data_IF_408476020947
#
_entry.id   IF_408476020947
#
_cell.length_a   1.000
_cell.length_b   1.000
_cell.length_c   1.000
_cell.angle_alpha   90.00
_cell.angle_beta   90.00
_cell.angle_gamma   90.00
#
_symmetry.space_group_name_H-M   'P 1'
#
loop_
_entity.id
_entity.type
_entity.pdbx_description
1 polymer ?
#
# COMPACT_ATOMS: atom_id res chain seq x y z
N UNK A 1 -15.28 21.16 36.43
CA UNK A 1 -14.76 21.20 35.48
C UNK A 1 -13.73 22.22 34.74
N UNK A 2 -13.08 22.89 34.32
CA UNK A 2 -12.66 24.10 34.23
C UNK A 2 -12.97 24.79 33.27
N UNK A 3 -13.14 26.06 32.86
CA UNK A 3 -13.89 26.79 31.49
C UNK A 3 -13.48 26.46 30.36
N UNK A 4 -14.12 25.48 29.75
CA UNK A 4 -13.46 25.40 27.97
C UNK A 4 -13.13 27.13 27.16
N UNK A 5 -12.65 27.62 27.09
CA UNK A 5 -12.53 28.42 26.19
C UNK A 5 -12.19 27.93 24.55
N UNK A 6 -13.21 28.73 24.07
CA UNK A 6 -13.29 28.55 22.43
C UNK A 6 -11.79 29.09 21.62
N UNK A 7 -11.27 27.89 21.10
CA UNK A 7 -10.01 28.16 20.81
C UNK A 7 -9.91 29.54 19.32
N UNK A 8 -8.91 30.06 19.57
CA UNK A 8 -8.60 31.16 18.48
C UNK A 8 -8.35 30.66 17.15
N UNK A 9 -8.89 30.89 16.02
CA UNK A 9 -8.60 30.40 15.13
C UNK A 9 -6.91 30.83 14.27
N UNK A 10 -7.00 31.94 15.02
CA UNK A 10 -5.13 32.51 14.11
C UNK A 10 -4.21 31.32 14.92
N UNK A 11 -4.78 30.95 16.31
CA UNK A 11 -3.62 29.98 17.15
C UNK A 11 -3.46 28.55 16.52
N UNK A 12 -4.41 27.83 16.12
CA UNK A 12 -4.94 27.15 15.76
C UNK A 12 -4.05 26.91 14.29
N UNK A 13 -4.41 28.21 13.46
CA UNK A 13 -4.04 28.09 12.33
C UNK A 13 -2.47 27.92 12.35
N UNK A 14 -1.64 28.86 12.67
CA UNK A 14 -0.47 28.84 13.21
C UNK A 14 0.23 27.77 13.50
N UNK A 15 -0.57 26.98 14.86
CA UNK A 15 0.06 26.19 15.30
C UNK A 15 0.24 24.68 14.55
N UNK A 16 -0.86 24.81 13.82
CA UNK A 16 -0.55 23.62 12.68
C UNK A 16 0.15 23.62 11.58
N UNK A 17 0.30 25.02 11.12
CA UNK A 17 1.35 25.66 9.71
C UNK A 17 2.70 24.84 11.04
N UNK A 18 2.72 25.29 11.91
CA UNK A 18 4.46 24.96 12.56
C UNK A 18 4.62 23.47 12.22
N UNK A 19 3.87 22.56 12.78
CA UNK A 19 3.55 21.27 12.78
C UNK A 19 3.76 20.68 11.19
N UNK A 20 2.76 21.78 10.49
CA UNK A 20 2.90 20.68 9.17
C UNK A 20 4.45 21.22 8.64
N UNK A 21 4.60 22.52 8.72
CA UNK A 21 5.84 22.73 7.87
C UNK A 21 7.08 21.66 8.32
N UNK A 22 7.30 21.46 9.68
CA UNK A 22 8.58 20.24 10.45
C UNK A 22 7.92 19.15 10.07
N UNK A 23 7.13 19.14 9.80
CA UNK A 23 6.59 17.09 9.17
C UNK A 23 7.21 17.44 7.67
N UNK A 24 6.87 18.21 7.21
CA UNK A 24 7.36 18.04 5.52
C UNK A 24 8.76 18.32 5.37
N UNK A 25 9.35 19.08 6.33
CA UNK A 25 10.76 18.95 6.30
C UNK A 25 11.45 17.74 6.57
N UNK A 26 11.32 16.87 7.67
CA UNK A 26 11.50 15.85 8.13
C UNK A 26 10.73 14.52 7.53
N UNK A 27 9.58 14.07 7.28
CA UNK A 27 9.20 13.05 6.43
C UNK A 27 9.54 13.13 5.11
N UNK A 28 9.90 14.66 4.50
CA UNK A 28 9.90 14.74 3.15
C UNK A 28 11.45 14.19 2.50
N UNK A 29 12.71 14.79 3.82
CA UNK A 29 13.80 13.94 3.20
C UNK A 29 14.37 12.62 3.50
N UNK A 30 13.01 11.58 4.31
CA UNK A 30 12.84 10.37 4.40
C UNK A 30 12.48 9.73 3.22
N UNK A 31 11.29 10.10 2.34
CA UNK A 31 10.75 10.32 1.02
C UNK A 31 11.17 10.56 0.38
N UNK A 32 12.26 11.33 0.00
CA UNK A 32 13.36 11.75 -1.23
C UNK A 32 14.38 10.71 -1.18
N UNK A 33 14.70 10.10 -0.03
CA UNK A 33 15.66 9.51 -0.31
C UNK A 33 15.68 7.87 -0.40
N UNK A 34 14.32 7.46 -0.35
CA UNK A 34 13.57 6.54 -0.62
C UNK A 34 13.49 6.12 -2.01
N UNK A 35 12.82 7.40 -2.52
CA UNK A 35 12.18 7.52 -3.54
C UNK A 35 13.16 7.43 -5.13
N UNK A 36 14.44 8.18 -4.83
CA UNK A 36 15.73 7.96 -5.76
C UNK A 36 16.10 6.37 -5.32
N UNK A 37 16.63 5.91 -4.37
CA UNK A 37 16.84 4.51 -4.21
C UNK A 37 15.67 3.86 -4.98
N UNK A 38 14.43 3.61 -5.05
CA UNK A 38 13.45 3.23 -5.75
C UNK A 38 13.52 3.58 -7.50
N UNK A 39 14.11 4.60 -7.67
CA UNK A 39 14.06 5.02 -8.87
C UNK A 39 15.82 4.66 -9.42
N UNK A 40 16.20 4.54 -8.70
CA UNK A 40 17.50 4.24 -8.92
C UNK A 40 17.43 2.30 -9.06
N UNK A 41 16.74 1.83 -8.34
CA UNK A 41 16.60 0.45 -8.89
C UNK A 41 15.64 0.24 -9.51
N UNK A 42 14.67 0.66 -9.99
CA UNK A 42 13.96 0.83 -11.36
C UNK A 42 14.62 0.78 -12.41
N UNK A 43 15.54 1.93 -12.50
CA UNK A 43 16.02 2.17 -13.60
C UNK A 43 17.81 1.45 -14.26
N UNK A 44 18.19 0.69 -13.36
CA UNK A 44 19.10 -0.49 -13.35
C UNK A 44 18.83 -1.96 -13.68
N UNK A 45 19.16 -2.50 -14.35
CA UNK A 45 18.97 -3.99 -14.86
C UNK A 45 20.31 -4.56 -14.00
N UNK A 46 19.98 -5.96 -14.35
CA UNK A 46 20.64 -7.61 -13.77
C UNK A 46 22.13 -7.27 -14.38
N UNK A 47 21.99 -6.90 -15.58
CA UNK A 47 23.37 -6.79 -16.49
C UNK A 47 24.20 -5.70 -16.10
N UNK A 48 23.56 -4.43 -15.22
CA UNK A 48 24.34 -3.68 -14.63
C UNK A 48 24.28 -2.22 -15.64
N UNK A 49 23.46 -2.46 -16.84
CA UNK A 49 23.30 -1.67 -17.88
C UNK A 49 22.12 -0.27 -17.17
N UNK A 50 22.06 0.30 -17.62
CA UNK A 50 21.56 1.52 -17.22
C UNK A 50 20.41 1.69 -18.71
N UNK A 51 19.06 2.53 -18.80
CA UNK A 51 17.71 2.70 -19.19
C UNK A 51 16.83 1.53 -19.68
N UNK A 52 16.70 0.50 -18.27
CA UNK A 52 16.09 -0.15 -18.24
C UNK A 52 14.43 0.24 -17.20
N UNK A 53 14.28 1.82 -17.53
CA UNK A 53 13.35 2.10 -16.77
C UNK A 53 12.17 1.00 -16.84
N UNK A 54 10.98 0.30 -15.81
CA UNK A 54 10.03 0.05 -16.29
C UNK A 54 10.31 -1.99 -16.54
N UNK A 55 11.28 -2.49 -17.17
CA UNK A 55 11.34 -3.36 -17.83
C UNK A 55 11.22 -4.85 -16.86
N UNK A 56 11.10 -5.73 -17.50
CA UNK A 56 11.37 -7.26 -17.40
C UNK A 56 12.44 -7.31 -16.17
N UNK A 57 13.64 -6.77 -16.83
CA UNK A 57 14.75 -7.27 -16.18
C UNK A 57 15.44 -6.19 -15.21
N UNK A 58 14.44 -5.05 -14.87
CA UNK A 58 14.78 -3.98 -13.96
C UNK A 58 15.39 -5.36 -12.57
N UNK A 59 16.20 -4.77 -11.63
CA UNK A 59 16.56 -5.09 -10.19
C UNK A 59 15.11 -4.88 -9.33
N UNK A 60 13.95 -4.33 -9.45
CA UNK A 60 13.23 -4.22 -8.66
C UNK A 60 11.92 -5.42 -9.73
N UNK A 61 11.90 -5.75 -10.52
CA UNK A 61 10.67 -6.45 -11.05
C UNK A 61 11.79 -8.53 -10.93
N UNK A 62 12.94 -8.13 -10.71
CA UNK A 62 13.45 -9.44 -10.16
C UNK A 62 13.29 -9.89 -8.82
N UNK A 63 13.40 -8.78 -7.96
CA UNK A 63 13.23 -8.75 -6.45
C UNK A 63 11.61 -9.23 -6.18
N UNK A 64 10.45 -8.61 -6.96
CA UNK A 64 9.38 -8.59 -7.20
C UNK A 64 8.90 -10.75 -7.50
N UNK A 65 9.55 -10.56 -8.50
CA UNK A 65 9.64 -12.46 -9.08
C UNK A 65 9.81 -12.70 -7.87
N UNK A 66 10.98 -12.87 -7.10
CA UNK A 66 11.56 -13.56 -6.17
C UNK A 66 10.29 -13.56 -4.83
N UNK A 67 10.25 -12.46 -4.63
CA UNK A 67 8.54 -12.68 -3.70
C UNK A 67 7.23 -12.69 -4.05
N UNK A 68 7.07 -13.07 -4.93
CA UNK A 68 5.72 -13.60 -5.47
C UNK A 68 5.56 -14.88 -5.25
N UNK A 69 6.12 -16.04 -5.33
CA UNK A 69 5.60 -17.43 -4.62
C UNK A 69 5.33 -16.99 -3.60
N UNK A 70 5.71 -16.07 -2.39
CA UNK A 70 5.16 -16.31 -1.18
C UNK A 70 3.77 -15.70 -0.82
N UNK A 71 2.87 -15.05 -2.48
CA UNK A 71 1.95 -14.19 -2.22
C UNK A 71 1.26 -15.50 -3.09
N UNK A 72 1.25 -16.89 -3.28
CA UNK A 72 0.90 -17.29 -4.20
C UNK A 72 -0.02 -18.39 -3.83
N UNK A 73 -0.44 -18.42 -1.90
CA UNK A 73 -1.56 -18.92 -1.33
C UNK A 73 -2.84 -17.49 -1.05
N UNK A 74 -2.45 -16.35 -1.40
CA UNK A 74 -2.93 -15.49 -1.74
C UNK A 74 -3.55 -14.95 -3.00
N UNK A 75 -3.65 -16.22 -3.64
CA UNK A 75 -4.21 -15.99 -5.15
C UNK A 75 -3.81 -15.27 -6.56
N UNK A 76 -2.45 -15.01 -5.88
CA UNK A 76 -1.17 -13.82 -6.83
C UNK A 76 -0.64 -14.87 -7.97
N UNK A 77 -0.69 -15.53 -8.76
CA UNK A 77 0.37 -16.12 -9.74
C UNK A 77 1.68 -15.63 -9.79
N UNK A 78 2.74 -16.64 -10.21
CA UNK A 78 3.64 -16.31 -10.87
C UNK A 78 4.13 -15.56 -11.50
N UNK A 79 3.32 -15.67 -12.26
CA UNK A 79 3.20 -14.41 -13.56
C UNK A 79 2.58 -12.80 -13.48
N UNK A 80 1.87 -13.01 -12.11
CA UNK A 80 1.92 -11.50 -11.58
C UNK A 80 2.55 -11.20 -11.03
N UNK A 81 3.53 -11.03 -11.01
CA UNK A 81 4.98 -10.25 -10.33
C UNK A 81 4.39 -8.50 -10.35
N UNK A 82 3.73 -8.19 -11.48
CA UNK A 82 3.53 -6.54 -11.01
C UNK A 82 2.69 -6.16 -9.73
N UNK A 83 1.53 -7.22 -9.49
CA UNK A 83 1.09 -7.17 -8.05
C UNK A 83 1.65 -6.74 -7.02
N UNK A 84 2.72 -8.01 -7.07
CA UNK A 84 3.76 -7.83 -5.82
C UNK A 84 4.88 -6.83 -5.60
N UNK A 85 5.27 -6.11 -7.02
CA UNK A 85 6.04 -5.05 -6.93
C UNK A 85 5.18 -3.60 -6.55
N UNK A 86 3.70 -3.57 -7.03
CA UNK A 86 2.91 -2.97 -6.32
C UNK A 86 2.59 -2.76 -5.08
N UNK A 87 2.62 -3.90 -4.00
CA UNK A 87 2.55 -3.84 -2.75
C UNK A 87 4.00 -3.78 -2.36
N UNK A 88 5.24 -3.40 -2.80
CA UNK A 88 6.41 -3.42 -2.32
C UNK A 88 6.53 -1.80 -1.99
N UNK A 89 6.10 -1.51 -3.37
CA UNK A 89 5.92 0.42 -3.80
C UNK A 89 4.82 0.84 -2.67
N UNK A 90 3.65 0.59 -2.70
CA UNK A 90 2.86 0.42 -1.60
C UNK A 90 3.52 0.82 0.02
N UNK A 91 4.23 0.05 0.20
CA UNK A 91 4.61 -0.33 1.46
C UNK A 91 5.74 1.20 1.67
N UNK A 92 5.98 2.07 0.79
CA UNK A 92 6.54 3.30 0.89
C UNK A 92 5.75 4.04 0.99
N UNK A 93 4.53 4.07 -0.05
CA UNK A 93 3.56 5.22 0.01
C UNK A 93 2.04 4.60 -0.57
N UNK A 94 1.14 4.12 0.08
CA UNK A 94 -0.16 3.28 -0.12
C UNK A 94 -0.80 4.18 -2.08
N UNK A 95 -0.61 5.31 -1.79
CA UNK A 95 -1.51 6.03 -3.45
C UNK A 95 -0.62 5.09 -4.69
N UNK A 96 1.12 4.70 -4.42
CA UNK A 96 1.83 4.81 -5.52
C UNK A 96 1.76 3.28 -5.74
N UNK A 97 1.01 2.74 -4.98
CA UNK A 97 0.39 1.38 -5.32
C UNK A 97 -0.30 1.37 -6.92
N UNK A 98 -1.14 2.13 -7.29
CA UNK A 98 -2.26 2.48 -8.43
C UNK A 98 -1.01 3.17 -9.38
N UNK A 99 -0.18 3.72 -9.06
CA UNK A 99 0.84 4.72 -10.60
C UNK A 99 1.68 3.11 -10.81
N UNK A 100 2.23 2.12 -10.10
CA UNK A 100 3.12 1.66 -10.28
C UNK A 100 2.42 0.24 -10.99
N UNK A 101 1.22 -0.34 -10.97
CA UNK A 101 0.50 -0.84 -11.06
C UNK A 101 -0.25 -0.39 -12.60
N UNK A 102 -0.78 0.54 -12.70
CA UNK A 102 -0.54 1.46 -13.88
C UNK A 102 0.48 1.71 -15.12
N UNK A 103 1.62 1.58 -14.48
CA UNK A 103 3.21 1.66 -15.68
C UNK A 103 3.51 0.27 -15.81
N UNK A 104 3.39 -0.87 -14.75
CA UNK A 104 3.59 -2.24 -14.85
C UNK A 104 2.39 -3.05 -16.04
N UNK A 105 1.59 -3.02 -15.74
CA UNK A 105 0.35 -2.93 -16.76
C UNK A 105 0.37 -2.34 -17.98
N UNK A 106 0.34 -1.37 -18.39
CA UNK A 106 0.95 -1.18 -19.54
C UNK A 106 1.62 -0.70 -20.27
N UNK A 107 3.06 -1.54 -19.66
CA UNK A 107 4.10 -2.05 -20.67
C UNK A 107 4.08 -2.86 -21.67
N UNK A 108 3.26 -4.02 -21.63
CA UNK A 108 2.70 -4.54 -22.80
C UNK A 108 1.86 -4.00 -23.54
N UNK A 109 1.78 -2.57 -23.67
CA UNK A 109 1.64 -1.76 -25.00
C UNK A 109 2.98 -0.73 -25.29
N UNK A 110 3.97 -1.61 -25.59
CA UNK A 110 5.52 -0.28 -26.06
C UNK A 110 4.99 0.50 -26.87
N UNK A 111 4.58 2.04 -25.75
CA UNK A 111 4.68 3.19 -26.88
C UNK A 111 6.15 3.17 -26.61
N UNK A 112 6.72 3.60 -27.51
CA UNK A 112 8.40 3.59 -27.94
C UNK A 112 8.42 5.87 -27.68
N UNK A 113 9.22 5.61 -26.08
CA UNK A 113 8.89 7.12 -26.10
C UNK A 113 10.34 7.82 -26.97
N UNK A 114 9.81 8.67 -27.61
CA UNK A 114 10.88 9.28 -28.49
C UNK A 114 11.68 10.47 -27.67
N UNK A 115 12.78 9.49 -27.02
CA UNK A 115 13.80 10.03 -26.93
C UNK A 115 14.18 11.86 -26.25
N UNK A 116 13.29 12.35 -25.82
CA UNK A 116 13.12 14.04 -25.48
C UNK A 116 13.04 13.77 -23.78
N UNK A 117 14.51 14.78 -23.34
CA UNK A 117 14.18 15.04 -21.75
C UNK A 117 13.08 15.54 -21.44
N UNK A 118 12.41 14.89 -20.63
CA UNK A 118 11.18 15.08 -20.05
C UNK A 118 10.75 16.79 -19.61
N UNK A 119 9.98 17.76 -19.81
CA UNK A 119 10.24 19.13 -19.40
C UNK A 119 9.39 19.31 -18.49
N UNK A 120 10.27 19.17 -17.54
CA UNK A 120 9.83 19.23 -15.76
C UNK A 120 9.25 20.82 -15.67
N UNK A 121 9.03 22.07 -16.18
CA UNK A 121 8.06 22.81 -16.52
C UNK A 121 7.14 22.47 -16.34
N UNK A 122 6.34 21.85 -17.70
CA UNK A 122 5.07 21.88 -17.99
C UNK A 122 4.77 20.80 -16.89
N UNK A 123 5.45 19.10 -16.92
CA UNK A 123 5.05 18.11 -16.01
C UNK A 123 4.77 18.94 -14.50
N UNK A 124 5.72 19.75 -13.84
CA UNK A 124 5.48 20.61 -12.41
C UNK A 124 3.63 21.74 -12.82
N UNK A 125 3.46 21.67 -13.81
CA UNK A 125 2.39 22.91 -14.65
C UNK A 125 1.18 21.79 -14.28
N UNK A 126 1.27 20.73 -14.79
CA UNK A 126 0.05 19.78 -15.12
C UNK A 126 0.04 19.27 -13.77
N UNK A 127 0.84 18.96 -12.93
CA UNK A 127 1.00 18.75 -11.43
C UNK A 127 -0.14 19.60 -10.98
N UNK A 128 0.24 20.31 -10.87
CA UNK A 128 -0.37 21.92 -10.38
C UNK A 128 -1.90 21.73 -10.52
N UNK A 129 -2.42 21.69 -11.88
CA UNK A 129 -3.82 22.03 -12.54
C UNK A 129 -4.71 20.93 -12.04
N UNK A 130 -4.06 19.25 -12.02
CA UNK A 130 -4.32 17.97 -11.42
C UNK A 130 -4.75 18.34 -9.60
N UNK A 131 -4.13 18.78 -8.99
CA UNK A 131 -4.20 19.19 -7.54
C UNK A 131 -5.88 20.05 -7.37
N UNK A 132 -5.75 20.93 -8.32
CA UNK A 132 -7.43 21.91 -8.68
C UNK A 132 -8.27 20.99 -9.01
N UNK A 133 -7.80 20.03 -10.14
CA UNK A 133 -9.42 19.44 -10.75
C UNK A 133 -9.39 18.49 -9.86
N UNK A 134 -8.69 17.95 -9.01
CA UNK A 134 -9.19 17.07 -8.51
C UNK A 134 -9.97 17.64 -6.67
N UNK A 135 -9.27 18.57 -6.46
CA UNK A 135 -10.00 19.44 -5.16
C UNK A 135 -11.60 19.69 -5.70
N UNK A 136 -11.93 19.89 -7.04
CA UNK A 136 -13.48 20.35 -7.21
C UNK A 136 -13.75 18.85 -7.32
N UNK A 137 -13.52 17.82 -8.11
CA UNK A 137 -13.72 16.72 -7.69
C UNK A 137 -14.42 15.87 -6.36
N UNK A 138 -13.23 16.45 -5.60
CA UNK A 138 -13.73 16.31 -4.11
C UNK A 138 -14.95 16.97 -3.66
N UNK A 139 -15.11 17.80 -4.27
CA UNK A 139 -16.29 18.82 -3.81
C UNK A 139 -17.62 17.91 -4.47
N UNK A 140 -17.44 17.60 -5.42
CA UNK A 140 -18.54 16.91 -5.81
C UNK A 140 -18.89 15.25 -5.72
N UNK A 141 -18.04 14.42 -4.98
CA UNK A 141 -17.70 13.21 -4.03
C UNK A 141 -18.45 13.67 -2.68
N UNK A 142 -18.25 15.09 -2.20
CA UNK A 142 -18.92 15.56 -0.60
C UNK A 142 -20.81 15.24 -0.61
N UNK A 143 -21.10 15.07 -1.79
CA UNK A 143 -22.46 15.10 -2.74
C UNK A 143 -22.83 13.57 -2.80
N UNK A 144 -21.83 12.83 -2.86
CA UNK A 144 -22.29 11.03 -3.24
C UNK A 144 -21.36 10.57 -2.37
N UNK A 145 -21.42 10.69 -0.85
CA UNK A 145 -20.38 10.06 0.36
C UNK A 145 -20.33 8.63 -0.10
N UNK A 146 -21.57 7.86 -0.65
CA UNK A 146 -21.73 6.42 -1.01
C UNK A 146 -21.41 5.47 -2.40
N UNK A 147 -20.88 6.36 -2.99
CA UNK A 147 -20.55 5.94 -4.36
C UNK A 147 -21.30 5.14 -5.39
N UNK A 148 -23.04 5.73 -4.67
CA UNK A 148 -23.91 4.95 -5.36
C UNK A 148 -24.26 4.97 -6.83
N UNK A 149 -23.60 6.20 -7.03
CA UNK A 149 -23.26 6.94 -8.63
C UNK A 149 -21.86 6.59 -9.45
N UNK A 150 -21.31 5.35 -9.20
CA UNK A 150 -20.41 4.93 -9.52
C UNK A 150 -21.26 4.38 -11.00
N UNK A 151 -20.80 5.23 -12.06
CA UNK A 151 -21.78 5.01 -13.45
C UNK A 151 -21.86 3.56 -14.03
N UNK A 152 -21.87 3.36 -15.10
CA UNK A 152 -21.90 1.75 -15.97
C UNK A 152 -20.81 1.38 -15.81
N UNK A 153 -20.38 0.38 -14.96
CA UNK A 153 -18.95 -0.15 -15.03
C UNK A 153 -18.95 -1.72 -16.10
N UNK A 154 -20.30 -1.28 -16.74
CA UNK A 154 -20.00 -2.37 -18.34
C UNK A 154 -18.86 -1.71 -19.39
N UNK A 155 -18.39 -0.47 -19.13
CA UNK A 155 -18.22 0.34 -20.13
C UNK A 155 -16.33 0.28 -19.62
N UNK A 156 -15.59 -0.49 -20.28
CA UNK A 156 -14.35 0.00 -19.58
C UNK A 156 -13.63 1.00 -19.81
N UNK A 157 -14.12 2.10 -21.01
CA UNK A 157 -13.79 3.50 -21.82
C UNK A 157 -14.18 4.33 -20.66
N UNK A 158 -14.94 4.16 -20.26
CA UNK A 158 -15.75 5.33 -19.25
C UNK A 158 -14.63 4.88 -18.14
N UNK A 159 -14.42 3.98 -17.79
CA UNK A 159 -13.82 3.66 -16.28
C UNK A 159 -12.54 4.41 -16.67
N UNK A 160 -11.60 3.61 -17.42
CA UNK A 160 -10.46 4.50 -17.79
C UNK A 160 -10.47 5.85 -17.88
N UNK A 161 -11.47 6.40 -18.78
CA UNK A 161 -11.42 8.09 -18.76
C UNK A 161 -11.22 9.16 -17.45
N UNK A 162 -12.60 8.15 -16.38
CA UNK A 162 -12.60 8.85 -15.23
C UNK A 162 -11.45 8.10 -14.01
N UNK A 163 -10.75 7.50 -14.23
CA UNK A 163 -9.51 7.20 -13.36
C UNK A 163 -8.11 7.46 -14.11
N UNK A 164 -8.08 8.22 -15.08
CA UNK A 164 -7.01 8.35 -15.83
C UNK A 164 -5.80 7.67 -15.87
N UNK A 165 -6.79 6.16 -16.41
CA UNK A 165 -5.75 4.53 -16.47
C UNK A 165 -6.13 3.98 -17.97
N UNK A 166 -5.07 3.52 -18.57
CA UNK A 166 -5.07 2.97 -19.77
C UNK A 166 -5.82 1.40 -19.74
N UNK A 167 -7.27 1.83 -20.75
CA UNK A 167 -7.95 0.53 -20.85
C UNK A 167 -7.19 -0.81 -21.01
N UNK A 168 -6.04 -1.08 -21.25
CA UNK A 168 -4.80 -1.99 -21.27
C UNK A 168 -4.51 -2.28 -19.99
N UNK A 169 -3.98 -1.41 -19.49
CA UNK A 169 -3.72 -1.91 -17.90
C UNK A 169 -5.62 -2.64 -17.30
N UNK A 170 -6.68 -1.99 -17.43
CA UNK A 170 -7.72 -2.46 -16.65
C UNK A 170 -7.98 -3.80 -17.84
N UNK A 171 -7.98 -4.42 -18.87
CA UNK A 171 -7.89 -5.60 -19.33
C UNK A 171 -6.55 -6.23 -18.55
N UNK A 172 -5.30 -6.06 -18.35
CA UNK A 172 -3.83 -7.04 -18.01
C UNK A 172 -4.64 -7.03 -16.62
N UNK A 173 -5.02 -6.00 -16.03
CA UNK A 173 -5.01 -6.48 -14.41
C UNK A 173 -6.70 -8.07 -14.17
N UNK A 174 -7.11 -8.15 -15.20
CA UNK A 174 -8.54 -8.64 -15.46
C UNK A 174 -8.01 -10.07 -15.77
N UNK A 175 -6.74 -9.90 -16.86
CA UNK A 175 -6.32 -11.10 -17.13
C UNK A 175 -5.35 -11.94 -16.37
N UNK A 176 -4.41 -11.08 -15.49
CA UNK A 176 -3.31 -11.61 -14.48
C UNK A 176 -3.77 -12.08 -13.37
N UNK A 177 -5.13 -11.17 -13.19
CA UNK A 177 -5.67 -12.33 -11.46
C UNK A 177 -6.68 -13.66 -12.19
N UNK A 178 -6.52 -14.57 -10.99
CA UNK A 178 -7.09 -15.71 -11.39
C UNK A 178 -8.78 -15.45 -11.24
N UNK A 179 -8.99 -14.30 -10.97
CA UNK A 179 -10.07 -14.60 -10.86
C UNK A 179 -10.38 -12.90 -10.39
N UNK A 180 -11.71 -12.21 -10.17
CA UNK A 180 -11.74 -11.43 -9.25
C UNK A 180 -12.07 -11.32 -7.73
N UNK A 181 -12.04 -12.30 -7.47
CA UNK A 181 -12.18 -12.98 -6.10
C UNK A 181 -10.31 -13.14 -5.01
N UNK A 182 -9.36 -13.25 -6.45
CA UNK A 182 -7.92 -12.87 -5.92
C UNK A 182 -7.80 -11.70 -6.25
N UNK A 183 -8.42 -10.59 -6.72
CA UNK A 183 -8.35 -9.20 -6.61
C UNK A 183 -8.56 -9.04 -5.54
N UNK A 184 -9.80 -9.29 -5.12
CA UNK A 184 -10.28 -9.00 -3.42
C UNK A 184 -9.82 -9.13 -2.58
N UNK A 185 -8.86 -10.14 -2.95
CA UNK A 185 -8.29 -10.96 -1.69
C UNK A 185 -6.89 -10.10 -1.48
N UNK A 186 -6.06 -9.51 -2.61
CA UNK A 186 -5.22 -9.00 -2.92
C UNK A 186 -5.60 -7.27 -2.31
N UNK A 187 -6.80 -6.69 -2.43
CA UNK A 187 -7.23 -5.07 -2.01
C UNK A 187 -7.05 -5.71 -0.15
N UNK A 188 -7.89 -6.43 -0.01
CA UNK A 188 -7.93 -7.38 1.95
C UNK A 188 -6.74 -6.81 2.77
N UNK A 189 -5.65 -7.54 1.50
CA UNK A 189 -3.66 -7.41 2.05
C UNK A 189 -3.89 -6.10 1.92
N UNK A 190 -3.78 -5.50 0.99
CA UNK A 190 -3.19 -4.13 0.95
C UNK A 190 -4.04 -3.26 1.87
N UNK A 191 -5.37 -3.39 2.44
CA UNK A 191 -5.91 -2.69 3.50
C UNK A 191 -5.66 -2.98 5.48
N UNK A 192 -5.04 -4.39 4.75
CA UNK A 192 -4.28 -4.55 6.72
C UNK A 192 -3.22 -4.48 6.59
N UNK A 193 -2.04 -4.47 5.83
CA UNK A 193 -0.75 -4.93 5.83
C UNK A 193 -0.07 -3.67 6.53
N UNK A 194 0.56 -3.37 6.93
CA UNK A 194 1.71 -2.59 7.16
C UNK A 194 1.82 -1.22 6.73
N UNK A 195 1.84 -0.14 7.86
CA UNK A 195 1.52 1.67 7.44
C UNK A 195 2.61 1.57 6.75
N UNK A 196 2.83 3.16 6.13
CA UNK A 196 3.54 3.66 5.58
C UNK A 196 4.69 3.79 6.47
N UNK A 197 5.92 4.21 5.28
CA UNK A 197 6.93 4.58 6.25
C UNK A 197 7.09 5.58 7.47
N UNK A 198 6.06 6.19 6.69
CA UNK A 198 6.33 8.08 7.42
C UNK A 198 5.72 7.77 9.02
N UNK A 199 4.40 6.42 9.01
CA UNK A 199 3.94 6.12 10.88
C UNK A 199 4.75 5.03 10.96
N UNK A 200 5.53 4.41 10.53
CA UNK A 200 6.33 3.79 10.74
C UNK A 200 7.66 4.70 11.52
N UNK A 201 8.07 5.22 10.49
CA UNK A 201 9.17 6.61 11.18
C UNK A 201 8.82 7.56 12.81
N UNK A 202 7.50 7.44 12.75
CA UNK A 202 7.04 7.92 14.19
C UNK A 202 7.16 6.68 15.35
N UNK A 203 6.31 5.97 15.19
CA UNK A 203 6.00 4.84 15.62
C UNK A 203 7.50 4.61 16.33
N UNK A 204 9.34 4.36 15.49
CA UNK A 204 10.61 4.24 16.02
C UNK A 204 11.33 5.28 16.80
N UNK A 205 10.55 6.62 16.54
CA UNK A 205 10.85 8.15 17.46
C UNK A 205 10.10 7.69 19.01
N UNK A 206 8.93 7.79 18.76
CA UNK A 206 8.10 7.03 20.11
C UNK A 206 8.56 5.76 20.90
N UNK A 207 8.23 4.57 19.96
CA UNK A 207 8.56 3.47 20.82
C UNK A 207 9.84 2.72 20.55
N UNK A 208 10.28 2.66 19.70
CA UNK A 208 12.22 2.53 19.23
C UNK A 208 11.67 1.29 18.48
N UNK A 209 12.82 0.98 18.14
CA UNK A 209 12.93 -0.16 16.84
C UNK A 209 12.21 -1.04 17.02
N UNK A 210 12.15 -2.11 17.96
CA UNK A 210 11.95 -3.17 18.74
C UNK A 210 10.45 -3.37 18.58
N UNK A 211 9.82 -2.03 18.77
CA UNK A 211 8.12 -1.86 18.77
C UNK A 211 7.60 -1.90 17.36
N UNK A 212 8.66 -0.83 16.58
CA UNK A 212 8.30 -1.03 15.26
C UNK A 212 7.97 -2.22 14.45
N UNK A 213 9.41 -2.86 14.36
CA UNK A 213 9.24 -4.17 13.86
C UNK A 213 8.23 -4.78 14.46
N UNK A 214 7.81 -4.84 15.64
CA UNK A 214 6.52 -5.78 16.20
C UNK A 214 5.60 -4.92 15.40
N UNK A 215 5.05 -3.93 15.14
CA UNK A 215 4.17 -3.56 14.63
C UNK A 215 4.05 -3.28 13.37
N UNK A 216 5.38 -3.40 12.45
CA UNK A 216 5.50 -3.60 11.30
C UNK A 216 4.79 -5.51 10.68
N UNK A 217 5.79 -6.17 11.53
CA UNK A 217 5.53 -7.75 11.09
C UNK A 217 4.36 -8.25 11.95
N UNK A 218 3.97 -7.79 12.57
CA UNK A 218 2.13 -7.89 13.16
C UNK A 218 1.10 -7.39 12.14
N UNK A 219 1.03 -6.35 11.67
CA UNK A 219 0.07 -6.04 10.96
C UNK A 219 0.42 -6.37 9.74
N UNK A 220 1.49 -6.86 9.10
CA UNK A 220 1.89 -7.37 7.59
C UNK A 220 1.46 -8.97 7.80
N UNK A 221 1.75 -9.70 8.77
CA UNK A 221 1.23 -11.25 9.20
C UNK A 221 0.02 -11.07 9.30
N UNK A 222 -0.88 -10.33 10.37
CA UNK A 222 -2.17 -10.33 10.39
C UNK A 222 -3.00 -10.20 8.65
N UNK A 223 -2.48 -9.21 8.17
CA UNK A 223 -2.64 -8.96 6.97
C UNK A 223 -2.66 -10.18 5.79
N UNK A 224 -1.42 -11.24 5.64
CA UNK A 224 -1.45 -12.05 5.20
C UNK A 224 -2.12 -13.45 5.38
N UNK A 225 -2.23 -13.37 6.46
CA UNK A 225 -3.21 -14.64 7.12
C UNK A 225 -4.70 -14.52 6.82
N UNK A 226 -5.03 -13.04 7.12
CA UNK A 226 -6.16 -12.75 6.55
C UNK A 226 -6.86 -12.74 5.31
N UNK A 227 -5.74 -12.72 4.41
CA UNK A 227 -6.31 -12.38 2.94
C UNK A 227 -5.96 -13.74 2.45
N UNK A 228 -4.96 -14.49 2.89
CA UNK A 228 -5.02 -16.04 2.37
C UNK A 228 -5.90 -16.71 2.89
N UNK A 229 -6.24 -16.85 4.70
CA UNK A 229 -7.50 -17.46 5.19
C UNK A 229 -8.72 -17.30 4.04
N UNK A 230 -9.70 -16.00 3.75
CA UNK A 230 -10.54 -15.82 2.78
C UNK A 230 -10.37 -16.60 1.16
N UNK A 231 -9.07 -16.50 0.30
CA UNK A 231 -8.79 -16.78 -0.92
C UNK A 231 -8.96 -18.55 -0.60
N UNK A 232 -8.19 -18.71 0.55
CA UNK A 232 -8.59 -20.29 0.54
C UNK A 232 -10.20 -20.84 0.89
N UNK A 233 -10.47 -20.13 1.75
CA UNK A 233 -11.85 -20.62 1.56
C UNK A 233 -12.87 -20.27 0.53
N UNK A 234 -13.11 -19.21 -0.61
CA UNK A 234 -12.99 -19.34 -1.73
C UNK A 234 -13.38 -20.21 -2.88
N UNK A 235 -11.66 -20.49 -2.28
CA UNK A 235 -11.15 -21.56 -3.25
C UNK A 235 -11.45 -23.20 -2.81
N UNK A 236 -12.44 -23.32 -1.72
CA UNK A 236 -12.34 -24.45 -1.04
C UNK A 236 -12.70 -25.90 -2.05
N UNK A 237 -13.70 -25.22 -2.89
CA UNK A 237 -14.50 -26.67 -3.57
C UNK A 237 -13.47 -26.78 -4.61
N UNK A 238 -12.76 -26.18 -5.25
CA UNK A 238 -11.73 -26.39 -6.64
C UNK A 238 -10.12 -27.62 -5.56
N UNK A 239 -9.69 -27.05 -4.31
CA UNK A 239 -8.80 -27.78 -4.03
C UNK A 239 -9.00 -28.62 -1.99
N UNK A 240 -9.84 -29.26 -2.20
CA UNK A 240 -10.24 -29.06 -0.35
C UNK A 240 -9.18 -29.61 0.53
N UNK A 241 -8.22 -30.51 0.00
CA UNK A 241 -6.77 -30.71 0.82
C UNK A 241 -5.65 -29.48 0.92
N UNK A 242 -5.78 -29.02 0.12
CA UNK A 242 -4.82 -27.42 0.07
C UNK A 242 -5.18 -26.54 0.32
N UNK A 243 -6.27 -26.43 0.79
CA UNK A 243 -6.91 -25.64 1.10
C UNK A 243 -6.98 -25.42 2.56
N UNK A 244 -7.46 -26.69 3.04
CA UNK A 244 -7.72 -26.98 4.87
C UNK A 244 -6.38 -27.04 5.40
N UNK A 245 -5.16 -27.53 4.84
CA UNK A 245 -3.88 -27.24 5.59
C UNK A 245 -3.50 -25.75 5.34
N UNK A 246 -3.76 -24.96 4.68
CA UNK A 246 -3.40 -23.53 4.71
C UNK A 246 -4.28 -23.01 5.58
N UNK A 247 -5.29 -22.91 5.48
CA UNK A 247 -6.25 -22.12 6.59
C UNK A 247 -6.07 -22.81 8.27
N UNK A 248 -5.51 -24.24 8.34
CA UNK A 248 -4.95 -24.62 9.64
C UNK A 248 -3.88 -24.21 10.02
N UNK A 249 -2.52 -24.17 9.15
CA UNK A 249 -1.77 -23.79 8.78
C UNK A 249 -1.90 -21.99 9.25
N UNK A 250 -2.69 -21.23 9.21
CA UNK A 250 -2.65 -19.60 9.49
C UNK A 250 -3.13 -19.33 10.74
N UNK A 251 -4.41 -20.26 10.76
CA UNK A 251 -4.73 -19.60 12.00
C UNK A 251 -3.68 -20.32 13.32
N UNK A 252 -3.46 -21.56 13.15
CA UNK A 252 -2.19 -22.12 14.53
C UNK A 252 -1.54 -20.83 14.13
N UNK A 253 -0.97 -20.52 13.38
CA UNK A 253 0.18 -19.56 13.44
C UNK A 253 0.32 -18.01 13.97
N UNK A 254 -1.26 -17.66 13.80
CA UNK A 254 -1.90 -16.34 14.50
C UNK A 254 -2.19 -16.58 15.97
N UNK A 255 -2.67 -18.06 16.04
CA UNK A 255 -2.81 -18.26 17.69
C UNK A 255 -1.64 -18.28 18.48
N UNK A 256 -0.78 -19.41 17.85
CA UNK A 256 0.88 -19.48 18.37
C UNK A 256 1.17 -17.83 18.84
N UNK A 257 1.31 -16.98 17.93
CA UNK A 257 1.52 -15.32 17.87
C UNK A 257 0.72 -14.95 19.17
N UNK A 258 -0.45 -14.93 19.19
CA UNK A 258 -1.40 -14.07 20.08
C UNK A 258 -1.19 -14.68 21.59
N UNK A 259 -0.87 -16.21 21.72
CA UNK A 259 -0.40 -16.43 22.74
C UNK A 259 1.19 -16.51 23.05
N UNK A 260 2.10 -16.20 22.23
CA UNK A 260 3.43 -15.49 22.87
C UNK A 260 2.91 -14.04 23.17
N UNK A 261 2.40 -13.37 22.80
CA UNK A 261 2.24 -12.02 22.84
C UNK A 261 1.57 -11.60 24.69
N UNK A 262 0.98 -13.06 24.77
CA UNK A 262 0.26 -12.98 25.92
C UNK A 262 0.98 -13.26 27.30
N UNK A 263 1.98 -14.12 26.93
CA UNK A 263 2.78 -14.79 27.46
C UNK A 263 4.28 -13.91 27.95
N UNK A 264 4.66 -12.91 26.96
CA UNK A 264 5.33 -11.79 26.99
C UNK A 264 4.94 -10.63 27.97
N UNK A 265 3.54 -10.80 28.08
CA UNK A 265 2.73 -9.23 28.47
C UNK A 265 2.69 -9.78 30.05
N UNK A 266 2.43 -11.18 30.46
CA UNK A 266 2.69 -10.92 31.65
C UNK A 266 3.76 -11.03 32.20
N UNK A 267 4.98 -11.75 31.66
CA UNK A 267 6.01 -11.27 32.40
C UNK A 267 6.37 -9.76 32.43
N UNK A 268 6.29 -8.84 31.79
CA UNK A 268 6.58 -7.39 31.99
C UNK A 268 5.98 -6.64 32.17
N UNK A 269 4.41 -6.75 32.89
CA UNK A 269 3.77 -6.37 34.01
C UNK A 269 4.72 -6.84 35.43
N UNK A 270 4.98 -5.63 36.67
CA UNK A 270 5.68 -5.37 37.69
C UNK A 270 4.16 -5.90 39.04
N UNK A 271 4.93 -7.19 39.31
CA UNK A 271 3.16 -7.72 40.05
C UNK A 271 2.73 -6.70 41.53
N UNK A 272 3.56 -5.35 41.43
CA UNK A 272 3.09 -4.79 42.72
C UNK A 272 2.65 -3.15 41.95
N UNK A 273 1.56 -3.51 41.46
CA UNK A 273 1.01 -2.71 40.45
C UNK A 273 -0.24 -2.10 41.57
N UNK A 274 0.09 -0.82 42.49
CA UNK A 274 -0.92 -0.10 42.91
C UNK A 274 -2.22 -0.19 43.05
N UNK A 275 -3.27 -0.64 43.75
CA UNK A 275 -4.75 -0.47 42.82
C UNK A 275 -5.29 0.60 42.52
N UNK A 276 -5.43 0.82 41.30
CA UNK A 276 -6.02 2.08 40.81
C UNK A 276 -7.50 2.60 42.17
N UNK A 277 -7.24 3.36 43.32
CA UNK A 277 -8.90 3.52 43.70
C UNK A 277 -9.39 4.29 43.08
N UNK A 278 -10.08 4.35 42.22
CA UNK A 278 -11.29 5.23 41.56
C UNK A 278 -11.89 5.73 42.05
N UNK A 279 -11.13 7.01 43.12
CA UNK A 279 -12.22 8.04 43.59
C UNK A 279 -13.32 8.95 42.75
#
# INVERSE_FOLDING_TARGET
>A
MPAYHVPIARNILLTTWFRLRSFIFRAGKTIVVVVIALSFLNSISTDFSFGNEDSEDSVLSVIGRSITPAFAPLGIEKDNWPATVGLFTGMFAKEAIVGTLDALYSESSADEDDGSPPDLIAAAGDAFSSIGSELFALSSSLTDPLGISIGDVSDLDAVADEQEIETTTLSNMAALFSGPFAAFCYLVFILLYAPCVAVLGAINKEAGWHWTLLVFGWSTGLAYITATVIYQIGTFFVNPLFSSLWIIGMLTILIVFILNLKRLSSKMVPKNLIPAVQL
#
